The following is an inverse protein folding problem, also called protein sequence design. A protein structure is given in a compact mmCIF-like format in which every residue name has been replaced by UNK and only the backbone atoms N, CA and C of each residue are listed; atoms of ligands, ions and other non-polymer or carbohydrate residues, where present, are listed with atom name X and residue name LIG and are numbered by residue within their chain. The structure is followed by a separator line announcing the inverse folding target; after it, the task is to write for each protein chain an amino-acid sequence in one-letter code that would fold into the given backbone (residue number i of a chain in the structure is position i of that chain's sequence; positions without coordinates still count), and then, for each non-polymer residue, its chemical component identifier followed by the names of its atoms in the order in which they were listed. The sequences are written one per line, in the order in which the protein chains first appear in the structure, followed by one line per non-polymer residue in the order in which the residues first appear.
data_IF_297690349835
#
_entry.id   IF_297690349835
#
_cell.length_a   1.000
_cell.length_b   1.000
_cell.length_c   1.000
_cell.angle_alpha   90.00
_cell.angle_beta   90.00
_cell.angle_gamma   90.00
#
_symmetry.space_group_name_H-M   'P 1'
#
loop_
_entity.id
_entity.type
_entity.pdbx_description
1 polymer ?
#
# COMPACT_ATOMS: atom_id res chain seq x y z
N UNK A 1 -17.61 -1.15 2.33
CA UNK A 1 -16.80 -0.32 2.06
C UNK A 1 -15.22 -0.50 1.47
N UNK A 2 -14.50 0.39 0.62
CA UNK A 2 -13.28 0.04 0.65
C UNK A 2 -12.30 1.16 -0.17
N UNK A 3 -11.38 1.53 0.24
CA UNK A 3 -10.90 2.74 -0.35
C UNK A 3 -8.62 2.25 0.18
N UNK A 4 -8.44 3.25 -0.97
CA UNK A 4 -6.95 3.56 -1.05
C UNK A 4 -6.48 4.81 -1.38
N UNK A 5 -5.24 5.35 -1.36
CA UNK A 5 -4.83 6.53 -1.27
C UNK A 5 -3.37 6.70 -1.60
N UNK A 6 -2.91 7.99 -2.02
CA UNK A 6 -1.29 8.17 -2.10
C UNK A 6 -0.81 9.27 -1.07
N UNK A 7 0.32 9.08 -0.26
CA UNK A 7 0.48 9.91 0.66
C UNK A 7 1.98 10.51 0.62
N UNK A 8 2.96 9.99 0.57
CA UNK A 8 4.39 10.43 0.47
C UNK A 8 4.43 10.50 -1.11
N UNK A 9 5.28 11.77 -1.28
CA UNK A 9 6.57 11.68 -2.62
C UNK A 9 7.45 12.15 -2.24
N UNK A 10 8.35 11.42 -2.07
CA UNK A 10 9.90 11.28 -2.39
C UNK A 10 10.44 11.52 -3.95
N UNK A 11 11.34 12.28 -4.39
CA UNK A 11 12.24 12.47 -5.25
C UNK A 11 12.25 11.09 -6.43
N UNK A 12 10.95 11.09 -7.66
CA UNK A 12 10.80 9.55 -8.10
C UNK A 12 10.21 8.66 -7.38
N UNK A 13 8.95 8.96 -6.60
CA UNK A 13 8.32 7.69 -5.93
C UNK A 13 7.01 8.38 -5.26
N UNK A 14 6.15 7.18 -4.98
CA UNK A 14 5.00 7.99 -4.71
C UNK A 14 4.25 6.55 -4.05
N UNK A 15 3.89 6.79 -2.53
CA UNK A 15 3.81 5.99 -1.04
C UNK A 15 2.18 5.79 -1.68
N UNK A 16 2.02 4.64 -1.82
CA UNK A 16 0.51 4.23 -1.32
C UNK A 16 0.03 3.86 -0.30
N UNK A 17 -0.91 4.68 0.60
CA UNK A 17 -1.37 4.23 1.47
C UNK A 17 -2.89 4.33 1.97
N UNK A 18 -3.23 4.05 3.10
CA UNK A 18 -4.84 4.20 3.70
C UNK A 18 -5.36 3.22 2.72
N UNK A 19 -4.80 1.80 2.71
CA UNK A 19 -5.83 0.82 2.00
C UNK A 19 -6.43 0.52 2.79
N UNK A 20 -7.75 0.23 2.75
CA UNK A 20 -8.96 -0.31 4.02
C UNK A 20 -9.80 -1.30 2.87
N UNK A 21 -10.29 -1.83 3.90
CA UNK A 21 -11.24 -2.91 3.35
C UNK A 21 -12.48 -3.18 4.69
N UNK A 22 -13.64 -2.99 4.62
CA UNK A 22 -14.25 -3.06 5.53
C UNK A 22 -14.74 -4.35 5.56
N UNK A 23 -15.21 -5.01 6.62
CA UNK A 23 -15.44 -6.20 6.93
C UNK A 23 -16.37 -6.98 6.15
N UNK A 24 -17.00 -6.55 5.98
CA UNK A 24 -18.22 -6.93 5.20
C UNK A 24 -18.14 -7.16 3.46
N UNK A 25 -16.59 -6.49 3.11
CA UNK A 25 -16.38 -6.03 1.63
C UNK A 25 -15.08 -6.75 1.55
N UNK A 26 -14.68 -7.62 2.48
CA UNK A 26 -13.56 -8.42 1.97
C UNK A 26 -13.68 -9.52 1.39
N UNK A 27 -12.51 -10.19 0.87
CA UNK A 27 -12.65 -11.46 0.04
C UNK A 27 -13.13 -10.99 -1.65
N UNK A 28 -13.21 -9.75 -1.87
CA UNK A 28 -13.77 -9.39 -3.02
C UNK A 28 -12.65 -9.14 -4.04
N UNK A 29 -11.72 -8.86 -3.59
CA UNK A 29 -10.19 -7.97 -4.99
C UNK A 29 -10.39 -6.73 -4.62
N UNK A 30 -11.14 -6.21 -3.66
CA UNK A 30 -11.22 -4.78 -3.85
C UNK A 30 -10.20 -3.94 -3.46
N UNK A 31 -9.19 -4.25 -2.40
CA UNK A 31 -7.67 -4.20 -2.37
C UNK A 31 -6.62 -3.88 -3.40
N UNK A 32 -6.70 -5.14 -4.19
CA UNK A 32 -6.15 -5.29 -5.50
C UNK A 32 -6.12 -4.72 -6.21
N UNK A 33 -7.87 -4.62 -6.69
CA UNK A 33 -8.12 -3.62 -7.92
C UNK A 33 -7.73 -2.20 -7.30
N UNK A 34 -7.87 -1.18 -6.28
CA UNK A 34 -7.80 -0.17 -5.75
C UNK A 34 -6.09 0.00 -5.64
N UNK A 35 -5.33 -0.88 -5.12
CA UNK A 35 -3.76 -1.06 -5.14
C UNK A 35 -3.37 -0.70 -6.97
N UNK A 36 -4.04 -1.51 -7.11
CA UNK A 36 -3.41 -2.03 -8.80
C UNK A 36 -3.56 -0.68 -9.68
N UNK A 37 -4.95 -0.10 -9.22
CA UNK A 37 -5.23 1.39 -10.11
C UNK A 37 -4.46 2.46 -10.05
N UNK A 38 -4.26 2.55 -8.61
CA UNK A 38 -2.61 3.36 -8.19
C UNK A 38 -1.50 3.55 -8.60
N UNK A 39 -1.18 1.88 -7.85
CA UNK A 39 0.46 1.99 -9.04
C UNK A 39 0.12 2.04 -10.19
N UNK A 40 -0.65 1.67 -11.61
CA UNK A 40 -0.99 2.45 -12.88
C UNK A 40 -0.44 3.78 -13.23
N UNK A 41 -1.32 4.50 -12.06
CA UNK A 41 -1.18 6.55 -11.93
C UNK A 41 -0.10 6.56 -11.53
N UNK A 42 0.72 5.88 -10.45
CA UNK A 42 2.24 6.17 -10.72
C UNK A 42 3.10 5.80 -11.18
N UNK A 43 3.09 4.92 -12.25
CA UNK A 43 3.71 4.23 -12.91
C UNK A 43 3.65 5.40 -14.16
N UNK A 44 1.93 5.28 -14.91
CA UNK A 44 1.73 6.44 -15.64
C UNK A 44 2.58 7.96 -15.59
N UNK A 45 2.71 8.49 -14.72
CA UNK A 45 3.96 9.67 -14.38
C UNK A 45 5.22 9.63 -14.22
N UNK A 46 6.11 8.50 -14.58
CA UNK A 46 7.60 7.81 -14.43
C UNK A 46 7.32 7.75 -13.07
N UNK A 47 7.02 7.76 -11.92
CA UNK A 47 7.47 7.74 -10.52
C UNK A 47 7.18 5.93 -10.15
N UNK A 48 7.73 5.61 -9.24
CA UNK A 48 8.06 4.49 -8.33
C UNK A 48 7.01 3.81 -7.22
N UNK A 49 5.96 3.18 -7.86
CA UNK A 49 5.11 3.03 -6.38
C UNK A 49 6.13 2.50 -5.23
N UNK A 50 5.58 2.30 -3.71
CA UNK A 50 6.01 1.80 -2.44
C UNK A 50 5.02 2.13 -1.76
N UNK A 51 4.90 1.31 -1.01
CA UNK A 51 3.89 0.71 0.58
C UNK A 51 5.22 -0.09 1.38
N UNK A 52 4.18 0.30 2.80
CA UNK A 52 4.56 -0.22 4.07
C UNK A 52 3.41 -0.86 4.21
N UNK A 53 4.12 -1.83 4.99
CA UNK A 53 3.28 -3.49 5.61
C UNK A 53 3.82 -3.76 6.94
N UNK A 54 3.31 -4.07 8.08
CA UNK A 54 3.65 -4.46 9.15
C UNK A 54 3.76 -6.26 9.00
N UNK A 55 5.35 -6.11 9.25
CA UNK A 55 5.92 -8.01 8.83
C UNK A 55 4.28 -8.78 9.56
N UNK A 56 4.13 -8.69 10.67
CA UNK A 56 2.57 -9.53 11.10
C UNK A 56 1.60 -10.06 9.55
N UNK A 57 1.48 -8.32 9.00
CA UNK A 57 0.52 -8.34 8.44
C UNK A 57 0.65 -9.60 6.78
N UNK A 58 1.01 -10.82 6.98
CA UNK A 58 1.15 -11.46 5.99
C UNK A 58 0.48 -11.69 4.93
N UNK A 59 -1.29 -11.49 4.77
CA UNK A 59 -1.83 -11.32 3.77
C UNK A 59 -2.17 -10.25 3.08
N UNK A 60 -2.17 -8.73 3.76
CA UNK A 60 -0.87 -7.92 2.98
C UNK A 60 -0.25 -8.09 2.01
N UNK A 61 1.02 -8.63 2.39
CA UNK A 61 2.31 -8.96 1.83
C UNK A 61 2.25 -9.75 0.91
N UNK A 62 1.85 -10.66 0.60
CA UNK A 62 0.93 -11.81 -0.10
C UNK A 62 0.18 -11.31 -1.37
N UNK A 63 -0.64 -10.19 -0.83
CA UNK A 63 -1.63 -9.43 -1.56
C UNK A 63 -0.84 -8.51 -1.96
N UNK A 64 0.50 -7.64 -1.74
CA UNK A 64 1.16 -6.60 -2.56
C UNK A 64 1.98 -7.52 -3.44
N UNK A 65 2.57 -8.36 -3.09
CA UNK A 65 3.77 -9.82 -4.20
C UNK A 65 2.72 -9.93 -5.47
N UNK A 66 1.49 -10.24 -5.39
CA UNK A 66 0.96 -11.07 -6.17
C UNK A 66 -0.01 -9.50 -7.27
N UNK A 67 0.97 -8.19 -6.92
CA UNK A 67 0.38 -7.38 -7.65
C UNK A 67 1.74 -6.60 -8.10
N UNK A 68 3.25 -7.61 -7.50
CA UNK A 68 4.15 -7.09 -8.40
C UNK A 68 5.52 -6.20 -7.43
N UNK A 69 5.03 -6.30 -6.30
CA UNK A 69 5.70 -5.31 -5.61
C UNK A 69 6.95 -6.51 -4.73
N UNK A 70 7.98 -5.94 -4.38
CA UNK A 70 9.75 -6.76 -3.60
C UNK A 70 9.08 -5.64 -2.67
N UNK A 71 9.82 -6.81 -1.57
CA UNK A 71 10.33 -6.38 -0.09
C UNK A 71 11.91 -5.35 -0.38
N UNK A 72 11.58 -4.14 -0.41
CA UNK A 72 12.72 -3.34 -0.48
C UNK A 72 14.17 -3.41 0.80
N UNK A 73 13.22 -3.44 2.00
CA UNK A 73 14.04 -2.96 3.00
C UNK A 73 12.79 -3.33 4.20
N UNK A 74 13.81 -3.75 5.69
CA UNK A 74 12.89 -3.16 6.92
C UNK A 74 12.49 -2.07 7.83
N UNK A 75 11.90 -1.37 7.61
CA UNK A 75 11.83 -0.38 8.48
C UNK A 75 10.93 -0.30 9.84
N UNK A 76 11.37 0.15 11.11
CA UNK A 76 10.89 0.25 12.63
C UNK A 76 10.20 1.87 12.15
N UNK A 77 8.94 1.26 12.52
CA UNK A 77 7.79 2.47 13.00
C UNK A 77 7.60 2.51 14.51
N UNK A 78 8.34 3.89 14.96
CA UNK A 78 7.73 4.26 16.33
C UNK A 78 7.24 5.42 16.55
N UNK A 79 6.16 4.99 17.57
CA UNK A 79 4.59 5.93 17.71
C UNK A 79 5.12 6.33 19.20
N UNK A 80 5.05 8.11 18.99
CA UNK A 80 4.73 8.72 20.27
C UNK A 80 3.79 9.28 20.23
N UNK A 81 3.14 9.13 21.67
CA UNK A 81 2.35 9.51 22.41
C UNK A 81 2.41 11.11 23.65
N UNK A 82 2.00 11.90 22.62
CA UNK A 82 2.17 13.30 23.78
C UNK A 82 1.38 13.49 24.53
N UNK A 83 0.96 14.23 25.80
CA UNK A 83 0.71 14.51 26.44
C UNK A 83 -0.57 15.88 26.42
#
# INVERSE_FOLDING_TARGET
MAMAGERLRPAGWTEISAVCTAPEARGRGYAARLVGALAARVTARGERPFLHVAEANTAAIALYEGLGFETRAEVTYRGFRVA
#
